data_IF_483610070040
#
_entry.id   IF_483610070040
#
_cell.length_a   1.000
_cell.length_b   1.000
_cell.length_c   1.000
_cell.angle_alpha   90.00
_cell.angle_beta   90.00
_cell.angle_gamma   90.00
#
_symmetry.space_group_name_H-M   'P 1'
#
loop_
_entity.id
_entity.type
_entity.pdbx_description
1 polymer ?
#
# COMPACT_ATOMS: atom_id res chain seq x y z
N UNK A 1 -52.11 -3.11 -50.85
CA UNK A 1 -51.55 -2.54 -51.93
C UNK A 1 -50.77 -1.66 -51.13
N UNK A 2 -49.44 -0.86 -52.52
CA UNK A 2 -48.26 -0.31 -51.26
C UNK A 2 -48.42 1.26 -51.50
N UNK A 3 -47.42 1.40 -50.64
CA UNK A 3 -46.67 2.67 -51.16
C UNK A 3 -45.26 2.89 -51.81
N UNK A 4 -44.68 3.65 -52.36
CA UNK A 4 -43.31 3.80 -52.38
C UNK A 4 -42.55 4.61 -51.58
N UNK A 5 -41.06 4.44 -51.67
CA UNK A 5 -40.11 4.03 -52.18
C UNK A 5 -39.25 4.80 -51.37
N UNK A 6 -38.44 3.98 -50.21
CA UNK A 6 -37.46 4.16 -49.88
C UNK A 6 -36.08 4.04 -50.71
N UNK A 7 -35.38 4.61 -51.26
CA UNK A 7 -33.98 4.84 -51.33
C UNK A 7 -32.58 4.21 -50.05
N UNK A 8 -32.30 3.49 -50.70
CA UNK A 8 -31.09 2.64 -49.79
C UNK A 8 -29.77 3.55 -49.45
N UNK A 9 -29.54 3.05 -47.98
CA UNK A 9 -28.15 3.56 -47.29
C UNK A 9 -27.64 2.31 -46.87
N UNK A 10 -26.80 1.20 -47.28
CA UNK A 10 -26.80 0.08 -47.07
C UNK A 10 -25.53 0.61 -45.53
N UNK A 11 -26.04 0.41 -44.25
CA UNK A 11 -24.52 -0.36 -43.64
C UNK A 11 -25.32 -1.37 -42.49
N UNK A 12 -24.74 -2.60 -43.10
CA UNK A 12 -24.81 -3.99 -42.64
C UNK A 12 -23.87 -3.68 -40.97
N UNK A 13 -24.78 -4.14 -39.69
CA UNK A 13 -24.53 -4.32 -38.58
C UNK A 13 -24.87 -5.74 -38.76
N UNK A 14 -23.21 -6.41 -38.27
CA UNK A 14 -23.37 -7.74 -38.06
C UNK A 14 -23.39 -7.73 -36.40
N UNK A 15 -24.32 -8.03 -36.00
CA UNK A 15 -23.82 -8.52 -34.43
C UNK A 15 -23.39 -9.77 -34.52
N UNK A 16 -21.63 -9.84 -34.09
CA UNK A 16 -20.83 -11.12 -33.75
C UNK A 16 -20.49 -10.76 -32.19
N UNK A 17 -20.96 -11.47 -30.86
CA UNK A 17 -20.89 -11.18 -29.82
C UNK A 17 -18.93 -11.85 -29.64
N UNK A 18 -18.42 -10.79 -29.19
CA UNK A 18 -17.32 -10.83 -28.81
C UNK A 18 -17.14 -11.59 -27.59
N UNK A 19 -17.11 -12.49 -27.03
CA UNK A 19 -16.60 -13.47 -26.05
C UNK A 19 -15.29 -13.20 -26.20
N UNK A 20 -14.20 -12.50 -25.30
CA UNK A 20 -12.91 -12.04 -25.53
C UNK A 20 -12.57 -13.66 -24.28
N UNK A 21 -11.69 -14.50 -24.79
CA UNK A 21 -10.99 -15.68 -24.38
C UNK A 21 -10.22 -14.48 -23.68
N UNK A 22 -9.46 -15.37 -22.00
CA UNK A 22 -9.11 -15.14 -21.23
C UNK A 22 -7.48 -15.88 -21.42
N UNK A 23 -7.05 -14.60 -22.32
CA UNK A 23 -5.69 -14.89 -23.04
C UNK A 23 -4.64 -14.61 -21.56
N UNK A 24 -4.16 -15.90 -21.03
CA UNK A 24 -3.08 -15.65 -19.97
C UNK A 24 -2.09 -15.09 -19.77
N UNK A 25 -1.65 -14.52 -18.99
CA UNK A 25 -1.28 -13.12 -18.03
C UNK A 25 0.10 -13.10 -19.02
N UNK A 26 -0.08 -11.98 -19.74
CA UNK A 26 1.11 -10.99 -20.64
C UNK A 26 1.94 -10.83 -19.85
N UNK A 27 3.18 -10.73 -20.20
CA UNK A 27 3.75 -10.62 -18.88
C UNK A 27 4.04 -8.93 -19.33
N UNK A 28 4.28 -7.94 -18.47
CA UNK A 28 4.27 -6.34 -18.42
C UNK A 28 5.45 -6.28 -19.41
N UNK A 29 5.13 -5.67 -20.24
CA UNK A 29 6.01 -5.13 -21.30
C UNK A 29 7.67 -4.60 -20.73
N UNK A 30 8.81 -4.81 -21.16
CA UNK A 30 10.08 -4.37 -20.78
C UNK A 30 9.85 -2.56 -21.15
N UNK A 31 11.08 -1.89 -20.90
CA UNK A 31 11.30 -0.25 -20.82
C UNK A 31 10.19 0.31 -22.63
N UNK A 32 9.74 -0.45 -22.93
CA UNK A 32 8.73 -0.12 -24.37
C UNK A 32 7.55 1.17 -23.79
N UNK A 33 7.80 2.03 -23.75
CA UNK A 33 7.04 2.77 -23.77
C UNK A 33 5.43 2.83 -23.41
N UNK A 34 5.55 2.92 -22.03
CA UNK A 34 3.56 3.10 -21.34
C UNK A 34 3.58 4.32 -21.68
N UNK A 35 2.45 4.01 -22.57
CA UNK A 35 1.84 5.04 -23.32
C UNK A 35 0.72 5.70 -22.37
N UNK A 36 0.92 6.67 -21.65
CA UNK A 36 0.26 7.46 -20.54
C UNK A 36 -0.39 8.67 -21.83
N UNK A 37 -1.06 7.93 -22.61
CA UNK A 37 -2.11 8.56 -23.53
C UNK A 37 -3.31 9.44 -22.55
N UNK A 38 -3.80 9.33 -21.08
CA UNK A 38 -4.51 9.63 -20.62
C UNK A 38 -3.72 10.97 -19.74
N UNK A 39 -2.32 10.84 -19.39
CA UNK A 39 -2.09 11.83 -18.90
C UNK A 39 -1.48 13.55 -20.18
N UNK A 40 -1.65 12.67 -21.35
CA UNK A 40 -1.46 13.57 -22.62
C UNK A 40 -2.90 14.01 -22.61
N UNK A 41 -3.24 15.31 -22.64
CA UNK A 41 -4.12 16.54 -22.94
C UNK A 41 -5.21 16.75 -22.36
N UNK A 42 -6.21 15.30 -21.95
CA UNK A 42 -7.89 15.68 -21.61
C UNK A 42 -7.98 16.34 -20.33
N UNK A 43 -7.11 16.37 -19.30
CA UNK A 43 -7.79 16.83 -17.96
C UNK A 43 -7.52 18.49 -18.14
N UNK A 44 -6.83 18.66 -19.19
CA UNK A 44 -6.83 20.40 -18.94
C UNK A 44 -6.62 20.84 -20.37
N UNK A 45 -6.64 20.46 -21.84
CA UNK A 45 -6.48 21.13 -22.65
C UNK A 45 -5.29 21.85 -23.26
N UNK A 46 -4.04 21.16 -21.81
CA UNK A 46 -2.65 22.35 -22.57
C UNK A 46 -2.32 23.48 -21.18
N UNK A 47 -3.78 24.19 -20.66
CA UNK A 47 -3.30 24.83 -19.58
C UNK A 47 -4.01 24.62 -17.96
N UNK A 48 -3.93 24.69 -17.40
CA UNK A 48 -4.23 24.62 -16.07
C UNK A 48 -4.85 25.61 -15.73
N UNK A 49 -6.35 26.11 -15.61
CA UNK A 49 -6.89 27.07 -14.51
C UNK A 49 -6.04 27.70 -13.81
N UNK A 50 -5.84 29.37 -13.73
CA UNK A 50 -5.47 30.34 -12.57
C UNK A 50 -6.75 30.53 -11.54
N UNK A 51 -6.92 30.68 -10.61
CA UNK A 51 -7.73 31.29 -9.90
C UNK A 51 -6.98 32.04 -8.79
N UNK A 52 -7.40 33.45 -9.06
CA UNK A 52 -7.24 34.60 -7.47
C UNK A 52 -7.98 33.98 -6.54
N UNK A 53 -6.80 33.54 -5.66
CA UNK A 53 -7.18 33.78 -4.32
C UNK A 53 -8.06 34.32 -3.33
N UNK A 54 -8.29 35.68 -3.95
CA UNK A 54 -8.55 36.99 -2.79
C UNK A 54 -10.46 37.00 -3.53
N UNK A 55 -10.16 36.92 -4.47
CA UNK A 55 -11.41 36.98 -5.68
C UNK A 55 -12.02 35.74 -5.82
N UNK A 56 -11.50 34.74 -5.76
CA UNK A 56 -12.42 33.20 -6.25
C UNK A 56 -12.32 33.24 -7.70
N UNK A 57 -12.02 34.73 -9.03
CA UNK A 57 -12.34 34.48 -10.27
C UNK A 57 -10.78 34.34 -10.95
N UNK A 58 -10.70 34.21 -12.13
CA UNK A 58 -10.22 33.69 -12.80
C UNK A 58 -8.80 34.97 -12.60
N UNK A 59 -7.54 34.57 -12.30
CA UNK A 59 -6.00 35.45 -11.85
C UNK A 59 -5.80 36.44 -13.38
N UNK A 60 -6.38 37.03 -12.91
CA UNK A 60 -5.77 38.60 -13.84
C UNK A 60 -4.52 39.09 -13.74
N UNK A 61 -3.72 39.02 -12.59
CA UNK A 61 -2.56 39.77 -12.69
C UNK A 61 -1.21 39.35 -13.56
N UNK A 62 -0.18 39.80 -13.76
CA UNK A 62 0.78 40.37 -14.51
C UNK A 62 1.91 39.45 -14.05
N UNK A 63 2.03 38.73 -12.77
CA UNK A 63 2.80 38.16 -12.67
C UNK A 63 3.77 36.86 -13.14
N UNK A 64 5.20 37.18 -13.52
CA UNK A 64 5.80 36.11 -14.30
C UNK A 64 6.12 34.88 -13.91
N UNK A 65 6.13 34.81 -12.70
CA UNK A 65 6.33 33.49 -11.75
C UNK A 65 5.30 32.71 -11.98
N UNK A 66 3.82 33.30 -11.69
CA UNK A 66 2.63 32.95 -11.99
C UNK A 66 2.42 31.87 -13.11
N UNK A 67 2.90 32.70 -14.17
CA UNK A 67 2.49 32.12 -15.60
C UNK A 67 3.72 31.10 -15.94
N UNK A 68 5.06 31.49 -15.48
CA UNK A 68 6.04 30.36 -15.84
C UNK A 68 5.93 28.95 -15.01
N UNK A 69 5.27 29.13 -13.67
CA UNK A 69 5.07 27.91 -12.84
C UNK A 69 4.19 27.21 -13.88
N UNK A 70 2.67 27.96 -14.24
CA UNK A 70 1.46 27.34 -14.60
C UNK A 70 2.17 26.86 -15.67
N UNK A 71 2.94 27.51 -16.57
CA UNK A 71 3.49 26.75 -17.68
C UNK A 71 4.48 25.95 -17.68
N UNK A 72 5.19 25.40 -16.78
CA UNK A 72 5.95 23.99 -16.22
C UNK A 72 5.11 23.10 -15.73
N UNK A 73 3.99 23.41 -15.29
CA UNK A 73 3.23 22.63 -13.74
C UNK A 73 2.61 21.28 -14.46
N UNK A 74 2.05 20.83 -15.97
CA UNK A 74 1.86 19.73 -16.59
C UNK A 74 2.84 18.98 -16.70
N UNK A 75 4.13 19.70 -17.31
CA UNK A 75 5.30 18.60 -17.14
C UNK A 75 5.90 18.04 -16.09
N UNK A 76 6.01 18.97 -14.66
CA UNK A 76 6.50 18.54 -13.86
C UNK A 76 5.33 16.92 -13.30
N UNK A 77 4.02 17.45 -13.49
CA UNK A 77 3.40 16.31 -12.87
C UNK A 77 3.23 15.54 -13.73
N UNK A 78 3.34 15.06 -15.04
CA UNK A 78 3.74 14.48 -16.19
C UNK A 78 4.60 13.31 -15.75
N UNK A 79 5.88 14.22 -15.95
CA UNK A 79 7.20 13.41 -15.70
C UNK A 79 7.17 12.78 -14.13
N UNK A 80 6.54 13.51 -12.88
CA UNK A 80 6.44 12.86 -11.88
C UNK A 80 4.91 11.45 -11.96
N UNK A 81 4.19 11.71 -12.45
CA UNK A 81 3.55 10.42 -12.88
C UNK A 81 4.10 9.14 -13.54
N UNK A 82 5.01 9.64 -14.69
CA UNK A 82 5.91 8.77 -15.04
C UNK A 82 6.59 7.65 -14.29
N UNK A 83 7.72 8.47 -13.64
CA UNK A 83 8.59 8.21 -12.89
C UNK A 83 7.35 6.99 -12.14
N UNK A 84 6.76 7.72 -11.38
CA UNK A 84 6.31 6.60 -9.97
C UNK A 84 5.38 5.50 -10.85
N UNK A 85 5.14 5.15 -12.21
CA UNK A 85 4.44 4.08 -12.85
C UNK A 85 5.59 3.11 -13.18
N UNK A 86 6.58 3.74 -13.05
CA UNK A 86 7.98 3.36 -13.16
C UNK A 86 8.41 2.27 -12.71
N UNK A 87 8.67 3.00 -11.23
CA UNK A 87 8.38 2.71 -10.31
C UNK A 87 7.90 1.61 -9.83
N UNK A 88 6.79 1.45 -9.75
CA UNK A 88 5.49 0.39 -9.47
C UNK A 88 5.87 -0.82 -10.34
N UNK A 89 5.97 -0.45 -11.67
CA UNK A 89 6.34 -1.84 -12.66
C UNK A 89 7.49 -2.33 -11.82
N UNK A 90 8.71 -1.57 -11.75
CA UNK A 90 10.09 -2.31 -11.70
C UNK A 90 9.68 -3.15 -10.23
N UNK A 91 8.96 -2.87 -9.57
CA UNK A 91 8.97 -3.39 -8.08
C UNK A 91 7.61 -4.80 -8.43
N UNK A 92 6.76 -4.22 -9.05
CA UNK A 92 6.14 -5.48 -9.84
C UNK A 92 6.75 -6.82 -10.32
N UNK A 93 7.87 -6.24 -10.65
CA UNK A 93 8.61 -7.26 -11.39
C UNK A 93 9.57 -7.99 -10.65
N UNK A 94 10.30 -7.40 -9.88
CA UNK A 94 10.84 -7.65 -8.81
C UNK A 94 10.03 -8.94 -7.96
N UNK A 95 8.73 -8.56 -7.21
CA UNK A 95 7.99 -9.29 -6.86
C UNK A 95 7.56 -10.70 -7.36
N UNK A 96 7.30 -10.45 -8.64
CA UNK A 96 6.46 -11.84 -9.42
C UNK A 96 7.83 -12.41 -9.73
N UNK A 97 9.63 -12.21 -9.52
CA UNK A 97 10.02 -12.87 -9.94
C UNK A 97 10.40 -13.46 -8.75
N UNK A 98 10.20 -12.83 -7.25
CA UNK A 98 10.27 -12.72 -5.90
C UNK A 98 9.69 -14.25 -5.52
N UNK A 99 8.42 -14.18 -6.38
CA UNK A 99 7.61 -15.19 -6.18
C UNK A 99 7.85 -16.31 -6.91
N UNK A 100 8.18 -16.35 -7.93
CA UNK A 100 8.54 -17.72 -9.11
C UNK A 100 10.16 -18.11 -8.29
N UNK A 101 10.80 -17.45 -7.39
CA UNK A 101 12.08 -17.95 -6.36
C UNK A 101 11.45 -18.98 -5.76
N UNK A 102 10.31 -17.97 -4.70
CA UNK A 102 9.47 -18.66 -3.36
C UNK A 102 8.88 -20.28 -3.63
N UNK A 103 8.27 -20.13 -4.78
CA UNK A 103 7.78 -21.27 -5.21
C UNK A 103 8.78 -22.53 -5.71
N UNK A 104 9.80 -22.00 -6.00
CA UNK A 104 11.10 -23.41 -6.46
C UNK A 104 11.07 -23.71 -5.32
N UNK A 105 11.65 -22.69 -4.35
CA UNK A 105 12.37 -22.84 -2.82
C UNK A 105 11.40 -23.62 -2.19
N UNK A 106 10.31 -23.44 -2.03
CA UNK A 106 9.00 -23.89 -1.13
C UNK A 106 8.73 -25.20 -1.96
N UNK A 107 8.72 -25.60 -3.38
CA UNK A 107 8.78 -26.92 -3.90
C UNK A 107 9.92 -27.63 -3.48
N UNK A 108 11.10 -27.37 -3.61
CA UNK A 108 12.02 -27.63 -2.77
C UNK A 108 12.02 -28.50 -1.70
N UNK A 109 11.83 -27.40 -0.48
CA UNK A 109 11.61 -27.89 0.77
C UNK A 109 10.51 -28.84 1.29
N UNK A 110 9.17 -28.61 0.17
CA UNK A 110 8.40 -29.46 0.75
C UNK A 110 8.77 -31.13 0.13
N UNK A 111 9.62 -30.87 -0.73
CA UNK A 111 9.77 -31.84 -2.25
C UNK A 111 10.58 -33.01 -0.91
N UNK A 112 11.38 -32.49 0.25
CA UNK A 112 11.78 -33.42 1.14
C UNK A 112 10.92 -33.81 2.00
N UNK A 113 9.88 -33.95 2.39
CA UNK A 113 8.96 -34.20 3.49
C UNK A 113 8.05 -34.87 2.58
N UNK A 114 8.21 -35.30 1.15
CA UNK A 114 7.97 -36.04 0.21
C UNK A 114 6.26 -35.87 -0.08
N UNK A 115 5.84 -34.71 -0.15
CA UNK A 115 4.85 -33.82 -0.61
C UNK A 115 4.73 -33.50 -2.19
N UNK A 116 3.21 -33.29 -2.75
CA UNK A 116 3.15 -32.80 -3.84
C UNK A 116 4.12 -31.50 -4.35
N UNK A 117 4.23 -31.65 -5.47
CA UNK A 117 4.95 -30.29 -5.88
C UNK A 117 4.23 -28.91 -5.34
N UNK A 118 4.52 -27.75 -4.67
CA UNK A 118 4.09 -26.94 -4.29
C UNK A 118 3.87 -25.68 -5.90
N UNK A 119 2.91 -25.20 -5.85
CA UNK A 119 2.42 -23.95 -7.27
C UNK A 119 1.73 -22.86 -6.19
N UNK A 120 2.23 -21.71 -6.78
CA UNK A 120 1.42 -20.20 -6.47
C UNK A 120 -0.18 -20.42 -7.04
N UNK A 121 -0.63 -19.53 -6.56
CA UNK A 121 -2.06 -19.35 -8.01
C UNK A 121 -1.76 -18.23 -8.05
N UNK A 122 -0.89 -18.37 -9.24
CA UNK A 122 -0.72 -16.86 -10.33
C UNK A 122 -1.98 -15.94 -10.40
N UNK A 123 -3.22 -16.45 -10.90
CA UNK A 123 -4.54 -15.80 -11.34
C UNK A 123 -4.82 -15.14 -9.74
N UNK A 124 -4.40 -15.05 -8.44
CA UNK A 124 -4.78 -14.16 -7.41
C UNK A 124 -3.89 -13.55 -7.14
N UNK A 125 -2.12 -14.01 -7.51
CA UNK A 125 -1.31 -13.07 -6.96
C UNK A 125 -0.61 -12.07 -7.77
N UNK A 126 -0.84 -10.98 -6.52
CA UNK A 126 -0.50 -9.65 -7.52
C UNK A 126 -1.60 -8.93 -8.14
N UNK A 127 -2.66 -9.67 -8.12
CA UNK A 127 -3.96 -9.08 -9.18
C UNK A 127 -4.16 -8.17 -8.54
N UNK A 128 -4.25 -7.47 -7.25
CA UNK A 128 -4.52 -6.27 -6.92
C UNK A 128 -3.64 -4.72 -7.51
N UNK A 129 -2.26 -5.39 -7.23
CA UNK A 129 -1.34 -4.54 -7.98
C UNK A 129 -1.14 -4.17 -9.32
N UNK A 130 -1.77 -5.56 -10.08
CA UNK A 130 -1.71 -5.36 -11.83
C UNK A 130 -2.37 -4.30 -11.82
N UNK A 131 -4.36 -4.83 -11.35
CA UNK A 131 -5.08 -3.27 -11.78
C UNK A 131 -4.71 -2.21 -10.92
N UNK A 132 -3.99 -1.95 -10.12
CA UNK A 132 -3.76 -0.95 -9.71
C UNK A 132 -2.81 0.08 -11.05
N UNK A 133 -1.35 -0.69 -11.17
CA UNK A 133 -0.70 -0.41 -12.45
C UNK A 133 -1.69 0.01 -14.07
N UNK A 134 -2.52 -1.12 -14.16
CA UNK A 134 -3.03 -0.83 -15.30
C UNK A 134 -4.05 0.59 -14.88
N UNK A 135 -4.48 0.95 -13.94
CA UNK A 135 -5.28 1.92 -13.83
C UNK A 135 -4.47 3.64 -13.22
N UNK A 136 -3.15 3.36 -13.17
CA UNK A 136 -2.56 4.15 -13.41
C UNK A 136 -1.97 4.28 -14.90
N UNK A 137 -2.00 3.77 -15.71
CA UNK A 137 -1.45 3.67 -16.95
C UNK A 137 -2.62 4.48 -17.80
N UNK A 138 -3.92 4.40 -17.69
CA UNK A 138 -5.04 4.38 -18.21
C UNK A 138 -5.86 5.64 -17.61
N UNK A 139 -5.46 5.63 -16.11
CA UNK A 139 -6.59 7.04 -15.87
C UNK A 139 -5.63 7.20 -14.32
N UNK A 140 -5.84 8.77 -14.62
CA UNK A 140 -5.11 9.46 -12.59
C UNK A 140 -5.99 8.80 -11.91
N UNK A 141 -5.39 8.72 -10.35
CA UNK A 141 -6.00 8.71 -9.24
C UNK A 141 -6.81 10.01 -8.82
N UNK A 142 -6.02 11.34 -9.35
CA UNK A 142 -6.21 12.03 -8.96
C UNK A 142 -6.10 13.41 -9.94
N UNK A 143 -6.85 14.68 -9.91
CA UNK A 143 -6.59 15.62 -10.64
C UNK A 143 -6.30 17.21 -10.30
N UNK A 144 -5.69 18.04 -10.30
CA UNK A 144 -5.91 19.21 -10.12
C UNK A 144 -6.19 20.03 -10.72
N UNK A 145 -7.55 20.48 -10.16
CA UNK A 145 -8.81 20.70 -11.09
C UNK A 145 -8.25 22.33 -11.32
N UNK A 146 -7.31 23.22 -10.94
CA UNK A 146 -6.88 24.58 -10.76
C UNK A 146 -5.57 24.86 -9.51
N UNK A 147 -5.03 25.71 -10.21
CA UNK A 147 -3.94 26.26 -9.18
C UNK A 147 -4.55 27.67 -8.57
N UNK A 148 -4.70 27.78 -7.07
CA UNK A 148 -5.35 29.12 -6.29
C UNK A 148 -3.60 29.91 -6.02
N UNK A 149 -4.06 31.32 -7.15
CA UNK A 149 -2.90 32.11 -6.99
C UNK A 149 -3.30 33.20 -5.24
N UNK A 150 -2.06 33.14 -4.81
CA UNK A 150 -2.45 34.03 -3.40
C UNK A 150 -0.97 34.47 -3.16
N UNK A 151 -0.88 35.86 -3.53
CA UNK A 151 -0.41 37.26 -3.28
C UNK A 151 -0.02 37.14 -1.78
N UNK A 152 1.39 36.51 -1.11
CA UNK A 152 1.86 36.50 0.06
C UNK A 152 2.13 38.17 0.84
N UNK A 153 2.37 39.19 -0.09
CA UNK A 153 2.97 40.25 0.16
C UNK A 153 0.97 40.87 0.88
N UNK A 154 0.24 40.71 -0.11
CA UNK A 154 -1.32 41.19 0.49
C UNK A 154 -1.91 40.27 1.52
N UNK A 155 -1.38 38.78 1.57
CA UNK A 155 -2.05 37.82 2.95
C UNK A 155 -1.19 38.40 4.42
N UNK A 156 0.51 38.83 3.55
CA UNK A 156 0.77 39.97 5.06
C UNK A 156 0.12 40.88 5.73
N UNK A 157 -0.08 41.44 5.04
CA UNK A 157 -1.09 42.80 5.64
C UNK A 157 -2.12 42.41 5.85
N UNK A 158 -3.45 41.57 5.71
CA UNK A 158 -4.53 41.01 6.29
C UNK A 158 -4.00 39.58 7.69
N UNK A 159 -3.21 39.99 7.95
CA UNK A 159 -2.68 38.65 8.74
C UNK A 159 -3.29 39.49 10.22
N UNK A 160 -3.71 38.68 11.04
CA UNK A 160 -4.19 37.69 11.16
C UNK A 160 -5.51 36.79 10.49
N UNK A 161 -6.27 38.06 9.66
CA UNK A 161 -7.92 37.58 9.55
C UNK A 161 -7.46 37.44 7.97
N UNK A 162 -8.35 36.30 8.11
CA UNK A 162 -8.38 35.30 6.35
C UNK A 162 -8.96 36.07 5.44
N UNK A 163 -8.69 36.05 4.11
CA UNK A 163 -9.76 36.31 3.15
C UNK A 163 -10.88 35.74 3.30
N UNK A 164 -11.75 36.28 3.02
CA UNK A 164 -13.63 36.01 2.82
C UNK A 164 -13.19 35.09 1.37
N UNK A 165 -13.01 34.21 1.15
CA UNK A 165 -13.25 33.02 0.01
C UNK A 165 -13.18 31.93 0.04
N UNK A 166 -14.53 30.95 -0.72
CA UNK A 166 -14.17 29.38 -0.09
C UNK A 166 -12.87 29.02 -0.51
N UNK A 167 -11.40 29.47 -1.07
CA UNK A 167 -10.00 28.69 -0.98
C UNK A 167 -9.71 29.34 0.00
N UNK A 168 -10.19 29.88 0.98
CA UNK A 168 -9.37 30.81 2.29
C UNK A 168 -9.07 29.28 3.42
N UNK A 169 -10.33 28.70 2.89
CA UNK A 169 -10.49 27.26 3.88
C UNK A 169 -8.89 26.85 3.50
N UNK A 170 -8.40 26.92 3.15
CA UNK A 170 -6.66 25.94 2.70
C UNK A 170 -5.53 27.14 3.40
N UNK A 171 -6.07 28.39 3.58
CA UNK A 171 -4.59 28.78 4.31
C UNK A 171 -5.04 28.69 5.87
N UNK A 172 -3.68 28.76 6.85
CA UNK A 172 -3.83 28.88 7.86
C UNK A 172 -2.23 29.98 7.96
N UNK A 173 -2.72 31.24 9.16
CA UNK A 173 -1.76 31.87 9.84
C UNK A 173 -1.39 31.07 10.85
N UNK A 174 0.02 30.78 11.12
CA UNK A 174 0.32 30.48 12.09
C UNK A 174 1.73 31.15 13.03
N UNK A 175 0.77 31.94 14.49
CA UNK A 175 1.43 33.37 14.82
C UNK A 175 2.79 33.24 15.32
N UNK A 176 2.92 31.92 15.69
CA UNK A 176 4.21 31.38 15.97
C UNK A 176 5.23 31.56 15.36
N UNK A 177 5.71 31.24 14.16
CA UNK A 177 6.28 31.13 12.73
C UNK A 177 6.13 32.27 12.28
N UNK A 178 4.87 33.37 12.43
CA UNK A 178 4.67 34.55 11.75
C UNK A 178 4.54 34.29 10.36
N UNK A 179 3.78 33.48 9.92
CA UNK A 179 3.89 33.18 8.46
C UNK A 179 2.54 32.34 7.89
N UNK A 180 1.96 32.11 6.95
CA UNK A 180 0.99 31.74 6.25
C UNK A 180 1.47 30.61 5.77
N UNK A 181 0.52 29.48 6.07
CA UNK A 181 0.78 27.95 5.43
C UNK A 181 -0.68 27.70 4.54
N UNK A 182 -0.62 26.24 3.45
CA UNK A 182 -0.69 26.11 2.65
C UNK A 182 -1.18 24.59 2.84
N UNK A 183 -2.57 24.16 2.67
CA UNK A 183 -3.21 23.35 2.93
C UNK A 183 -3.81 22.66 1.69
N UNK A 184 -4.12 21.05 0.90
CA UNK A 184 -4.68 20.60 0.49
C UNK A 184 -5.63 19.52 1.36
N UNK A 185 -6.96 20.04 1.08
CA UNK A 185 -7.58 18.76 1.66
C UNK A 185 -8.33 17.82 0.54
N UNK A 186 -8.61 16.38 0.27
CA UNK A 186 -9.19 15.77 -0.68
C UNK A 186 -10.12 14.93 -0.11
N UNK A 187 -11.02 14.97 -0.56
CA UNK A 187 -12.37 13.44 -0.15
C UNK A 187 -12.53 12.69 -1.19
N UNK A 188 -12.35 11.95 -1.00
CA UNK A 188 -12.60 10.52 -1.58
C UNK A 188 -13.96 9.40 -0.93
N UNK A 189 -14.96 9.68 -1.94
CA UNK A 189 -15.78 8.74 -1.87
C UNK A 189 -15.27 7.77 -2.17
N UNK A 190 -16.13 6.28 -1.53
CA UNK A 190 -15.56 4.89 -1.47
C UNK A 190 -16.68 4.01 -1.47
N UNK A 191 -16.84 2.96 -2.05
CA UNK A 191 -17.97 2.34 -2.61
C UNK A 191 -17.47 0.95 -2.43
N UNK A 192 -17.87 -0.05 -1.81
CA UNK A 192 -17.28 -1.42 -1.56
C UNK A 192 -18.60 -2.15 -0.95
N UNK A 193 -18.53 -3.54 -1.62
CA UNK A 193 -19.41 -4.60 -1.61
C UNK A 193 -18.87 -5.77 -0.72
N UNK A 194 -19.14 -5.92 1.05
CA UNK A 194 -18.68 -6.42 1.90
C UNK A 194 -18.03 -7.71 1.63
N UNK A 195 -19.87 -8.42 0.27
CA UNK A 195 -19.30 -9.82 -0.13
C UNK A 195 -19.25 -9.42 -1.91
N UNK A 196 -18.60 -10.21 -3.06
CA UNK A 196 -18.86 -10.20 -3.86
C UNK A 196 -20.39 -10.82 -4.23
N UNK A 197 -20.85 -11.68 -3.41
CA UNK A 197 -22.18 -12.32 -3.87
C UNK A 197 -23.58 -11.83 -3.13
N UNK A 198 -23.28 -10.98 -2.81
CA UNK A 198 -25.05 -10.06 -1.80
C UNK A 198 -24.45 -8.48 -2.20
N UNK A 199 -25.15 -8.51 -2.88
CA UNK A 199 -25.12 -6.61 -3.42
C UNK A 199 -25.89 -5.72 -2.47
N UNK A 200 -26.44 -6.31 -1.56
CA UNK A 200 -26.96 -5.62 0.01
C UNK A 200 -25.91 -5.39 1.13
N UNK A 201 -24.93 -5.90 0.79
CA UNK A 201 -23.65 -5.90 1.64
C UNK A 201 -22.69 -4.33 1.26
N UNK A 202 -23.25 -3.95 0.34
CA UNK A 202 -22.14 -2.51 0.22
C UNK A 202 -22.55 -1.57 1.41
N UNK A 203 -21.76 -0.84 1.55
CA UNK A 203 -21.15 0.12 2.51
C UNK A 203 -20.30 1.53 1.34
N UNK A 204 -20.71 3.07 1.24
CA UNK A 204 -20.77 3.78 1.08
C UNK A 204 -19.56 4.29 2.36
N UNK A 205 -18.52 5.15 2.35
CA UNK A 205 -17.60 5.94 3.53
C UNK A 205 -16.84 6.93 2.81
N UNK A 206 -16.98 7.79 3.67
CA UNK A 206 -16.09 9.10 3.45
C UNK A 206 -14.51 9.24 3.71
N UNK A 207 -13.37 9.26 3.18
CA UNK A 207 -12.22 9.32 3.51
C UNK A 207 -11.69 10.67 3.19
N UNK A 208 -11.21 11.58 4.55
CA UNK A 208 -10.44 12.62 4.07
C UNK A 208 -9.00 12.90 4.31
N UNK A 209 -7.94 13.21 3.51
CA UNK A 209 -6.68 13.51 3.33
C UNK A 209 -6.78 14.75 3.39
N UNK A 210 -5.33 15.21 4.21
CA UNK A 210 -5.14 16.61 4.10
C UNK A 210 -3.55 16.51 4.32
N UNK A 211 -2.64 17.27 3.40
CA UNK A 211 -1.43 17.73 3.23
C UNK A 211 -1.06 19.39 3.84
N UNK A 212 -0.31 19.65 5.04
CA UNK A 212 0.02 21.04 4.84
C UNK A 212 1.46 21.16 3.98
N UNK A 213 1.50 21.81 2.77
CA UNK A 213 2.25 21.77 1.91
C UNK A 213 3.81 22.29 2.27
N UNK A 214 3.83 23.61 3.44
CA UNK A 214 5.04 24.11 4.05
C UNK A 214 5.58 23.16 4.99
N UNK A 215 5.10 22.07 5.48
CA UNK A 215 5.93 21.14 6.72
C UNK A 215 5.48 19.81 6.26
N UNK A 216 4.79 19.92 5.42
CA UNK A 216 4.83 18.07 4.48
C UNK A 216 4.23 16.80 5.31
N UNK A 217 3.84 17.87 6.64
CA UNK A 217 2.59 17.28 7.81
C UNK A 217 1.42 16.82 6.79
N UNK A 218 0.54 15.86 7.03
CA UNK A 218 -0.71 15.20 6.64
C UNK A 218 -1.72 14.52 7.77
N UNK A 219 -2.75 13.92 7.57
CA UNK A 219 -3.75 13.45 8.06
C UNK A 219 -4.42 12.46 7.24
N UNK A 220 -5.33 11.40 7.63
CA UNK A 220 -6.06 10.63 6.91
C UNK A 220 -6.98 10.66 7.85
N UNK A 221 -8.32 10.78 8.08
CA UNK A 221 -9.56 10.64 8.47
C UNK A 221 -10.37 9.58 7.44
N UNK A 222 -10.96 8.79 8.11
CA UNK A 222 -11.55 7.82 7.73
C UNK A 222 -12.84 7.63 8.68
N UNK A 223 -14.28 7.95 7.93
CA UNK A 223 -15.50 7.95 8.77
C UNK A 223 -15.76 6.43 9.64
N UNK A 224 -15.26 5.62 8.83
CA UNK A 224 -15.26 4.11 8.43
C UNK A 224 -14.19 2.96 8.39
N UNK A 225 -14.03 2.53 8.85
CA UNK A 225 -12.82 1.45 8.50
C UNK A 225 -12.99 0.74 7.47
N UNK A 226 -11.77 0.88 6.34
CA UNK A 226 -12.35 0.13 5.15
C UNK A 226 -11.55 -1.16 5.12
N UNK A 227 -12.64 -2.00 4.65
CA UNK A 227 -11.79 -3.57 4.71
C UNK A 227 -10.08 -4.33 3.98
N UNK A 228 -9.73 -4.66 4.41
CA UNK A 228 -8.20 -4.80 4.28
C UNK A 228 -7.86 -4.98 2.80
N UNK A 229 -9.14 -5.48 1.93
CA UNK A 229 -9.07 -5.51 0.39
C UNK A 229 -9.76 -4.42 -0.48
N UNK A 230 -9.34 -3.92 -0.81
CA UNK A 230 -9.84 -2.33 -1.71
C UNK A 230 -9.69 -2.84 -2.78
N UNK A 231 -10.72 -3.04 -4.04
CA UNK A 231 -10.09 -2.82 -5.38
C UNK A 231 -10.12 -0.90 -6.03
N UNK A 232 -9.03 -0.64 -6.71
CA UNK A 232 -8.99 0.39 -7.22
C UNK A 232 -10.32 0.89 -8.21
N UNK A 233 -11.14 -0.08 -8.63
CA UNK A 233 -12.60 0.65 -9.49
C UNK A 233 -13.58 1.17 -7.94
N UNK A 234 -13.41 1.07 -6.15
CA UNK A 234 -13.98 1.33 -5.46
C UNK A 234 -13.83 2.66 -5.50
N UNK A 235 -12.86 3.53 -5.79
CA UNK A 235 -12.74 4.53 -5.69
C UNK A 235 -12.52 5.78 -6.60
N UNK A 236 -14.12 7.03 -6.56
CA UNK A 236 -14.68 7.51 -7.68
C UNK A 236 -12.96 8.93 -7.20
N UNK A 237 -13.44 8.99 -9.11
CA UNK A 237 -12.26 10.01 -9.25
C UNK A 237 -12.08 11.23 -8.21
N UNK A 238 -11.05 11.38 -7.76
CA UNK A 238 -10.36 12.73 -6.76
C UNK A 238 -9.89 13.82 -7.09
N UNK A 239 -10.46 14.82 -7.43
CA UNK A 239 -10.15 16.55 -7.98
C UNK A 239 -9.81 17.18 -6.53
N UNK A 240 -9.00 18.30 -6.84
CA UNK A 240 -8.40 19.26 -5.76
C UNK A 240 -7.93 20.31 -6.72
N UNK A 241 -7.69 21.22 -5.54
CA UNK A 241 -7.26 22.90 -5.94
C UNK A 241 -5.87 22.81 -5.37
N UNK A 242 -5.24 23.22 -6.17
CA UNK A 242 -3.15 23.61 -5.59
C UNK A 242 -3.07 24.86 -4.97
N UNK A 243 -3.29 25.32 -3.85
CA UNK A 243 -2.61 27.05 -3.25
C UNK A 243 -0.99 27.05 -3.57
N UNK A 244 -0.98 28.25 -4.58
CA UNK A 244 0.27 28.36 -4.57
C UNK A 244 0.53 29.90 -3.80
N UNK A 245 1.93 30.26 -3.33
CA UNK A 245 2.59 31.83 -2.65
C UNK A 245 3.31 32.10 -3.65
N UNK A 246 3.33 33.18 -4.15
CA UNK A 246 4.28 34.10 -5.01
C UNK A 246 3.95 35.75 -4.13
N UNK A 247 5.12 36.16 -4.79
CA UNK A 247 5.46 37.80 -3.82
C UNK A 247 6.37 38.74 -5.09
N UNK A 248 4.81 39.56 -4.91
CA UNK A 248 5.40 40.82 -5.89
C UNK A 248 6.79 41.30 -5.43
N UNK A 249 7.46 41.36 -4.41
CA UNK A 249 8.77 41.98 -4.43
C UNK A 249 9.73 40.51 -4.38
N UNK A 250 9.63 39.53 -4.92
CA UNK A 250 10.50 38.41 -4.94
C UNK A 250 10.41 37.57 -6.40
N UNK A 251 10.01 38.55 -6.96
CA UNK A 251 9.00 37.63 -8.99
C UNK A 251 10.83 37.37 -9.35
N UNK A 252 11.59 36.45 -9.22
CA UNK A 252 12.68 36.10 -9.99
C UNK A 252 12.24 34.57 -10.03
N UNK A 253 14.11 34.36 -10.88
CA UNK A 253 14.04 32.94 -11.28
C UNK A 253 14.15 32.26 -10.00
N UNK A 254 14.58 32.27 -8.57
CA UNK A 254 14.71 31.77 -7.25
C UNK A 254 13.02 31.19 -7.07
N UNK A 255 12.38 32.26 -6.95
CA UNK A 255 11.04 31.95 -6.62
C UNK A 255 10.18 30.78 -7.09
N UNK A 256 10.16 30.90 -8.35
CA UNK A 256 10.09 29.98 -9.62
C UNK A 256 10.66 28.47 -9.02
N UNK A 257 11.84 28.52 -9.28
CA UNK A 257 12.50 26.88 -9.07
C UNK A 257 12.19 26.59 -7.64
N UNK A 258 11.85 27.36 -6.12
CA UNK A 258 11.07 26.95 -5.17
C UNK A 258 9.99 26.22 -4.85
N UNK A 259 8.93 27.00 -5.87
CA UNK A 259 7.80 26.69 -6.05
C UNK A 259 7.58 25.52 -6.98
N UNK A 260 8.45 24.99 -8.15
CA UNK A 260 8.64 23.98 -8.45
C UNK A 260 9.06 23.09 -7.77
N UNK A 261 10.15 22.71 -6.94
CA UNK A 261 10.77 22.27 -6.01
C UNK A 261 9.50 21.38 -4.67
N UNK A 262 9.04 22.59 -4.35
CA UNK A 262 7.82 22.36 -3.46
C UNK A 262 6.42 22.01 -4.06
N UNK A 263 6.46 21.56 -5.39
CA UNK A 263 5.28 21.42 -5.63
C UNK A 263 6.06 19.56 -6.18
N UNK A 264 6.81 19.16 -6.47
CA UNK A 264 7.82 18.08 -7.07
C UNK A 264 7.63 17.11 -5.27
N UNK A 265 8.06 18.35 -4.12
CA UNK A 265 8.06 17.44 -2.95
C UNK A 265 6.56 16.98 -2.35
N UNK A 266 5.65 17.93 -3.03
CA UNK A 266 4.14 17.65 -2.55
C UNK A 266 3.54 16.78 -3.30
N UNK A 267 3.76 16.70 -4.29
CA UNK A 267 3.59 15.01 -5.18
C UNK A 267 4.00 14.15 -4.84
N UNK A 268 4.80 13.82 -4.12
CA UNK A 268 5.37 12.48 -3.23
C UNK A 268 4.33 12.00 -2.79
N UNK A 269 3.67 13.14 -1.77
CA UNK A 269 2.96 12.84 -0.84
C UNK A 269 1.09 12.84 -1.23
N UNK A 270 0.87 13.86 -1.94
CA UNK A 270 -0.07 14.04 -2.93
C UNK A 270 -0.51 12.94 -3.52
N UNK A 271 0.46 12.46 -3.87
CA UNK A 271 0.23 11.55 -5.29
C UNK A 271 0.19 9.80 -4.83
N UNK A 272 -0.06 9.46 -3.71
CA UNK A 272 -0.62 8.01 -3.08
C UNK A 272 -2.12 7.12 -3.35
N UNK A 273 -2.05 6.40 -4.31
CA UNK A 273 -3.36 5.48 -4.72
C UNK A 273 -4.15 4.82 -3.18
N UNK A 274 -3.84 4.70 -2.21
CA UNK A 274 -3.67 4.30 -1.03
C UNK A 274 -3.75 4.16 0.38
N UNK A 275 -2.40 5.78 0.39
CA UNK A 275 -2.42 6.68 1.07
C UNK A 275 -0.94 5.74 1.93
N UNK A 276 0.27 5.99 1.59
CA UNK A 276 1.02 7.28 1.86
C UNK A 276 2.40 6.73 2.27
N UNK A 277 3.04 5.28 1.91
CA UNK A 277 4.68 4.81 2.58
C UNK A 277 4.04 3.07 3.08
N UNK A 278 3.11 3.50 3.75
CA UNK A 278 2.50 1.97 4.50
C UNK A 278 1.71 0.98 4.10
N UNK A 279 1.66 1.15 2.80
CA UNK A 279 1.34 0.26 1.31
C UNK A 279 1.85 -0.15 0.85
N UNK A 280 2.90 0.33 -0.13
CA UNK A 280 3.82 -0.08 -1.17
C UNK A 280 4.52 -1.60 -0.21
N UNK A 281 5.16 -1.14 0.87
CA UNK A 281 5.30 -2.38 1.42
C UNK A 281 4.88 -3.51 2.01
N UNK A 282 3.75 -3.40 1.80
CA UNK A 282 2.35 -4.07 2.51
C UNK A 282 1.72 -4.97 1.30
N UNK A 283 1.18 -4.12 -0.06
CA UNK A 283 0.20 -4.61 -1.05
C UNK A 283 1.12 -5.85 -1.36
N UNK A 284 2.41 -5.59 -1.88
CA UNK A 284 3.71 -6.77 -2.27
C UNK A 284 4.42 -7.45 -1.64
N UNK A 285 3.81 -7.40 -0.17
CA UNK A 285 4.46 -8.53 0.31
C UNK A 285 3.40 -10.15 1.18
N UNK A 286 2.20 -9.94 1.12
CA UNK A 286 0.98 -10.50 1.49
C UNK A 286 0.55 -11.71 0.96
N UNK A 287 1.07 -11.96 0.11
CA UNK A 287 0.33 -13.01 -1.19
C UNK A 287 0.23 -14.41 -1.02
N UNK A 288 1.22 -14.99 0.10
CA UNK A 288 1.16 -16.75 -0.02
C UNK A 288 0.79 -17.20 1.46
N UNK A 289 0.15 -16.65 2.31
CA UNK A 289 0.11 -16.98 3.82
C UNK A 289 -1.34 -18.05 3.52
N UNK A 290 -2.27 -17.73 2.68
CA UNK A 290 -3.14 -18.68 2.41
C UNK A 290 -2.84 -20.28 1.59
N UNK A 291 -2.14 -19.54 0.09
CA UNK A 291 -1.59 -20.95 -0.68
C UNK A 291 -0.81 -21.57 0.66
N UNK A 292 0.24 -21.58 0.92
CA UNK A 292 0.80 -22.20 2.04
C UNK A 292 -0.16 -23.22 2.89
N UNK A 293 -0.83 -22.57 3.41
CA UNK A 293 -1.95 -23.68 4.29
C UNK A 293 -2.43 -24.71 3.57
N UNK A 294 -3.18 -23.57 2.39
CA UNK A 294 -4.09 -25.04 1.93
C UNK A 294 -3.64 -25.99 1.13
N UNK A 295 -2.24 -25.51 0.64
CA UNK A 295 -1.23 -26.85 0.25
C UNK A 295 -1.10 -27.64 1.51
N UNK A 296 -0.43 -26.93 2.63
CA UNK A 296 0.19 -27.58 3.77
C UNK A 296 -1.60 -28.57 4.28
N UNK A 297 -2.48 -28.33 4.47
CA UNK A 297 -4.04 -29.25 3.91
C UNK A 297 -3.92 -30.01 3.19
N UNK A 298 -3.85 -29.86 2.10
CA UNK A 298 -4.18 -30.62 1.39
C UNK A 298 -3.11 -31.89 1.17
N UNK A 299 -1.82 -31.89 2.22
CA UNK A 299 -0.92 -33.19 2.19
C UNK A 299 -1.36 -34.02 3.36
N UNK A 300 -0.94 -35.22 2.75
CA UNK A 300 -1.45 -36.49 3.99
C UNK A 300 0.02 -36.59 5.05
N UNK A 301 -0.76 -35.79 6.00
CA UNK A 301 0.15 -36.02 7.21
C UNK A 301 -0.36 -36.46 8.16
N UNK A 302 0.38 -37.58 8.96
CA UNK A 302 -0.33 -38.03 9.88
C UNK A 302 -0.16 -37.63 11.27
N UNK A 303 -0.60 -36.76 11.65
CA UNK A 303 -1.29 -35.68 12.59
C UNK A 303 -2.58 -35.56 13.15
N UNK A 304 -3.22 -35.56 14.50
CA UNK A 304 -4.23 -35.54 14.74
C UNK A 304 -4.38 -34.28 15.16
N UNK A 305 -3.45 -33.47 15.84
CA UNK A 305 -4.55 -32.01 16.37
C UNK A 305 -4.08 -31.21 14.61
N UNK A 306 -4.57 -31.52 13.41
CA UNK A 306 -4.23 -30.60 12.06
C UNK A 306 -4.47 -29.22 12.43
N UNK A 307 -5.34 -28.73 12.70
CA UNK A 307 -6.18 -27.87 13.32
C UNK A 307 -5.39 -26.34 13.62
N UNK A 308 -4.49 -27.24 14.53
CA UNK A 308 -3.37 -26.25 15.16
C UNK A 308 -1.94 -26.51 14.64
N UNK A 309 -1.69 -27.96 14.02
CA UNK A 309 -0.77 -28.01 12.96
C UNK A 309 -0.51 -27.48 11.82
N UNK A 310 -1.21 -27.57 10.72
CA UNK A 310 -1.13 -26.89 9.65
C UNK A 310 -0.87 -25.48 9.92
N UNK A 311 -1.50 -24.55 10.21
CA UNK A 311 -1.38 -23.25 10.14
C UNK A 311 -0.12 -23.18 11.13
N UNK A 312 0.82 -23.51 11.45
CA UNK A 312 1.63 -23.16 12.19
C UNK A 312 2.61 -23.71 11.42
N UNK A 313 2.68 -24.90 10.72
CA UNK A 313 3.62 -25.37 9.91
C UNK A 313 3.52 -24.80 9.04
N UNK A 314 2.79 -25.16 7.84
CA UNK A 314 2.69 -23.72 6.56
C UNK A 314 3.64 -22.66 6.74
N UNK A 315 3.27 -21.75 7.91
CA UNK A 315 3.90 -20.45 7.99
C UNK A 315 5.50 -21.06 8.36
N UNK A 316 5.85 -21.80 9.46
CA UNK A 316 6.84 -22.28 9.51
C UNK A 316 7.59 -22.27 8.12
N UNK A 317 7.57 -23.26 7.41
CA UNK A 317 8.31 -23.40 6.06
C UNK A 317 8.08 -22.29 5.07
N UNK A 318 7.40 -21.32 4.97
CA UNK A 318 6.77 -20.10 4.47
C UNK A 318 7.97 -18.95 5.04
N UNK A 319 8.33 -19.38 6.69
CA UNK A 319 9.63 -18.48 7.02
C UNK A 319 10.97 -18.69 6.78
N UNK A 320 10.68 -20.21 6.82
CA UNK A 320 12.61 -20.98 6.38
C UNK A 320 12.68 -20.56 4.95
N UNK A 321 11.72 -20.42 4.04
CA UNK A 321 12.20 -19.87 2.42
C UNK A 321 12.20 -18.30 2.24
N UNK A 322 11.50 -17.15 3.20
CA UNK A 322 11.63 -16.01 3.91
C UNK A 322 12.67 -15.98 3.93
N UNK A 323 13.15 -16.50 5.01
CA UNK A 323 14.78 -16.28 5.87
C UNK A 323 15.72 -16.38 4.31
N UNK A 324 15.80 -17.76 3.42
CA UNK A 324 16.68 -18.35 2.91
C UNK A 324 16.66 -16.69 2.11
N UNK A 325 15.33 -16.50 1.31
CA UNK A 325 15.36 -15.23 -0.25
C UNK A 325 16.02 -14.79 0.41
N UNK A 326 15.42 -13.08 1.73
CA UNK A 326 15.12 -12.26 1.71
C UNK A 326 15.90 -12.22 3.55
N UNK A 327 15.94 -12.51 4.03
CA UNK A 327 16.48 -12.52 5.65
C UNK A 327 15.31 -12.50 6.76
N UNK A 328 15.47 -12.76 7.56
CA UNK A 328 14.64 -12.71 9.00
C UNK A 328 14.05 -11.48 9.29
N UNK A 329 14.76 -10.29 8.74
CA UNK A 329 14.34 -8.89 9.10
C UNK A 329 12.87 -9.01 8.41
N UNK A 330 12.79 -9.27 6.79
CA UNK A 330 11.26 -9.84 6.49
C UNK A 330 10.01 -10.00 7.20
N UNK A 331 10.24 -11.21 7.90
CA UNK A 331 9.55 -11.89 9.12
C UNK A 331 8.82 -10.52 9.87
N UNK A 332 9.95 -9.72 10.72
CA UNK A 332 9.67 -8.40 11.34
C UNK A 332 9.03 -7.86 11.48
N UNK A 333 9.55 -7.13 9.80
CA UNK A 333 8.87 -5.98 9.07
C UNK A 333 7.58 -6.52 8.69
N UNK A 334 7.29 -7.65 8.22
CA UNK A 334 6.00 -7.83 8.14
C UNK A 334 5.03 -7.71 9.03
N UNK A 335 5.20 -8.60 10.29
CA UNK A 335 4.91 -8.87 11.80
C UNK A 335 4.73 -7.46 12.54
N UNK A 336 5.28 -6.27 12.28
CA UNK A 336 5.01 -5.03 12.88
C UNK A 336 4.35 -4.28 12.15
N UNK A 337 4.36 -4.74 11.04
CA UNK A 337 3.51 -3.55 9.84
C UNK A 337 1.70 -4.15 10.00
N UNK A 338 1.68 -5.59 9.87
CA UNK A 338 0.16 -5.89 10.34
C UNK A 338 -0.48 -5.68 11.44
N UNK A 339 0.60 -5.71 12.99
CA UNK A 339 -0.30 -5.18 14.01
C UNK A 339 -0.48 -3.79 13.84
N UNK A 340 0.13 -3.10 13.69
CA UNK A 340 0.16 -1.41 12.68
C UNK A 340 -0.93 -0.98 12.64
N UNK A 341 -1.34 -1.95 11.46
CA UNK A 341 -2.66 -2.02 10.48
C UNK A 341 -4.38 -2.20 11.09
N UNK A 342 -4.27 -3.59 12.24
CA UNK A 342 -5.29 -3.49 12.74
C UNK A 342 -5.73 -2.98 14.38
N UNK A 343 -4.16 -2.37 14.84
CA UNK A 343 -4.02 -1.79 15.96
C UNK A 343 -4.44 -0.22 16.12
N UNK A 344 -4.20 0.43 15.33
CA UNK A 344 -4.13 2.09 15.03
C UNK A 344 -4.74 2.29 13.72
N UNK A 345 -5.94 3.24 14.15
CA UNK A 345 -6.20 4.37 13.06
C UNK A 345 -5.39 5.18 12.11
N UNK A 346 -4.18 5.11 12.98
CA UNK A 346 -3.21 6.03 12.99
C UNK A 346 -1.68 5.02 12.36
N UNK A 347 -2.66 4.22 11.12
CA UNK A 347 -1.39 3.41 10.29
C UNK A 347 -0.08 3.98 9.50
N UNK A 348 0.07 5.34 9.75
CA UNK A 348 0.62 6.34 9.06
C UNK A 348 1.80 7.24 10.16
N UNK A 349 1.79 6.85 11.67
CA UNK A 349 2.82 7.65 12.09
C UNK A 349 2.02 7.28 13.82
N UNK A 350 3.02 7.57 15.11
CA UNK A 350 2.63 8.38 16.48
C UNK A 350 2.91 9.96 15.75
N UNK A 351 1.60 10.17 16.20
CA UNK A 351 1.57 11.97 16.25
C UNK A 351 0.78 12.07 15.07
N UNK A 352 -0.17 11.70 14.62
CA UNK A 352 -1.09 12.12 13.17
C UNK A 352 -1.91 13.64 14.24
N UNK A 353 -1.15 14.53 13.20
CA UNK A 353 -2.04 15.23 13.82
C UNK A 353 -2.93 16.08 12.79
N UNK A 354 -4.21 15.76 13.26
CA UNK A 354 -5.55 15.85 13.28
C UNK A 354 -5.72 17.47 12.78
N UNK A 355 -4.63 17.84 12.11
CA UNK A 355 -4.54 19.43 11.92
C UNK A 355 -6.06 20.05 11.69
N UNK A 356 -6.71 20.20 12.77
CA UNK A 356 -7.78 21.22 12.77
C UNK A 356 -7.21 22.56 12.98
N UNK A 357 -7.26 22.86 11.74
CA UNK A 357 -6.48 24.34 11.05
C UNK A 357 -7.92 25.19 11.27
N UNK A 358 -8.58 25.54 11.49
CA UNK A 358 -9.73 25.92 11.68
C UNK A 358 -10.99 25.84 13.07
N UNK A 359 -11.26 26.92 13.22
CA UNK A 359 -12.15 26.56 14.41
C UNK A 359 -13.60 26.01 14.32
N UNK A 360 -14.06 24.96 14.38
CA UNK A 360 -14.68 24.29 14.63
C UNK A 360 -14.81 22.78 13.44
N UNK A 361 -13.21 22.80 13.06
CA UNK A 361 -12.90 21.49 13.08
C UNK A 361 -12.85 20.69 13.68
N UNK A 362 -13.61 19.39 13.60
CA UNK A 362 -13.68 18.05 14.41
C UNK A 362 -13.06 16.97 13.70
N UNK A 363 -11.82 16.60 13.39
CA UNK A 363 -11.10 15.86 13.35
C UNK A 363 -10.50 14.95 14.16
N UNK A 364 -10.93 15.15 15.54
CA UNK A 364 -10.14 14.29 16.48
C UNK A 364 -10.49 12.94 16.47
N UNK A 365 -9.26 12.28 16.66
CA UNK A 365 -9.22 10.54 16.63
C UNK A 365 -7.75 10.43 17.72
N UNK A 366 -8.68 9.49 18.96
CA UNK A 366 -7.71 9.44 20.09
C UNK A 366 -6.74 7.88 19.19
N UNK A 367 -5.33 8.61 19.60
CA UNK A 367 -4.21 7.71 19.34
C UNK A 367 -5.00 6.61 20.41
N UNK A 368 -4.48 4.67 19.48
CA UNK A 368 -4.53 3.68 20.71
C UNK A 368 -3.00 3.69 20.93
N UNK A 369 -2.69 4.14 22.06
CA UNK A 369 -1.09 3.79 22.32
C UNK A 369 -0.52 2.13 21.91
N UNK A 370 0.79 2.48 20.87
CA UNK A 370 1.43 1.38 19.70
C UNK A 370 1.11 0.32 21.20
N UNK A 371 0.60 -1.28 20.86
CA UNK A 371 1.12 -2.26 21.86
C UNK A 371 2.36 -3.00 21.85
N UNK A 372 3.00 -3.43 22.62
CA UNK A 372 4.00 -3.72 22.23
C UNK A 372 3.78 -5.46 21.74
N UNK A 373 4.59 -5.78 20.41
CA UNK A 373 4.30 -7.34 19.87
C UNK A 373 4.91 -8.44 21.21
N UNK A 374 3.79 -8.84 21.75
CA UNK A 374 3.97 -9.84 22.64
C UNK A 374 3.76 -11.46 22.33
N UNK A 375 4.37 -12.22 22.04
CA UNK A 375 4.96 -13.47 21.60
C UNK A 375 4.19 -14.30 22.35
N UNK A 376 2.84 -15.48 22.28
CA UNK A 376 2.50 -16.10 23.05
C UNK A 376 2.75 -17.65 22.53
N UNK A 377 3.82 -18.10 23.18
CA UNK A 377 4.28 -19.61 22.61
C UNK A 377 3.08 -20.59 22.49
N UNK A 378 2.41 -20.28 23.69
CA UNK A 378 1.36 -21.16 23.79
C UNK A 378 0.30 -21.44 22.62
N UNK A 379 0.14 -20.39 21.97
CA UNK A 379 -0.64 -20.29 20.67
C UNK A 379 -0.08 -20.42 19.38
N UNK A 380 -0.81 -20.65 18.43
CA UNK A 380 -0.01 -21.06 16.89
C UNK A 380 1.10 -19.70 16.33
N UNK A 381 -0.10 -18.73 16.78
CA UNK A 381 0.96 -17.42 15.97
C UNK A 381 2.16 -16.77 16.96
N UNK A 382 2.23 -17.44 18.26
CA UNK A 382 3.12 -17.58 18.99
C UNK A 382 4.66 -18.82 18.67
N UNK A 383 3.69 -19.81 18.66
CA UNK A 383 4.35 -20.80 18.57
C UNK A 383 5.55 -21.20 17.32
N UNK A 384 4.78 -20.05 16.31
CA UNK A 384 5.77 -19.96 14.97
C UNK A 384 7.26 -19.49 15.00
N UNK A 385 6.89 -18.11 16.35
CA UNK A 385 8.39 -17.79 16.59
C UNK A 385 9.61 -18.19 17.56
N UNK A 386 9.01 -19.23 18.27
CA UNK A 386 9.76 -19.83 18.63
C UNK A 386 10.58 -21.15 17.74
N UNK A 387 9.55 -21.74 16.70
CA UNK A 387 10.36 -22.19 15.66
C UNK A 387 11.12 -21.34 14.52
N UNK A 388 11.02 -20.32 14.51
CA UNK A 388 11.96 -19.61 13.81
C UNK A 388 13.15 -19.02 14.72
N UNK A 389 12.78 -19.30 15.67
CA UNK A 389 13.99 -19.05 16.59
C UNK A 389 14.83 -20.47 16.57
N UNK A 390 14.30 -21.64 16.91
CA UNK A 390 15.12 -22.64 16.86
C UNK A 390 15.94 -23.16 15.36
N UNK A 391 15.07 -22.54 14.27
CA UNK A 391 15.82 -22.67 12.86
C UNK A 391 16.59 -21.59 13.03
N UNK A 392 16.41 -20.37 13.22
CA UNK A 392 17.92 -19.74 13.58
C UNK A 392 19.13 -20.28 13.87
N UNK A 393 18.86 -21.38 14.99
CA UNK A 393 20.11 -21.46 15.88
C UNK A 393 20.54 -22.72 15.22
N UNK A 394 19.84 -23.96 14.67
CA UNK A 394 19.78 -25.03 14.61
C UNK A 394 19.82 -25.50 13.06
N UNK A 395 19.43 -24.66 11.91
CA UNK A 395 19.15 -24.47 10.67
C UNK A 395 18.87 -26.17 10.22
N UNK A 396 18.99 -26.34 9.02
CA UNK A 396 18.77 -27.70 8.29
C UNK A 396 18.39 -28.81 9.05
N UNK A 397 19.05 -28.76 10.34
CA UNK A 397 19.41 -29.79 11.22
C UNK A 397 17.68 -30.29 11.80
N UNK A 398 17.26 -29.00 12.23
CA UNK A 398 15.88 -29.01 12.65
C UNK A 398 14.98 -29.37 11.53
N UNK A 399 14.85 -28.72 10.10
CA UNK A 399 14.11 -29.47 8.94
C UNK A 399 14.28 -31.38 8.72
N UNK A 400 15.49 -31.48 8.81
CA UNK A 400 15.72 -32.69 8.98
C UNK A 400 15.42 -33.48 9.83
N UNK A 401 14.80 -33.40 11.42
CA UNK A 401 14.92 -33.88 12.27
C UNK A 401 13.16 -34.13 12.22
N UNK A 402 12.18 -32.61 11.82
CA UNK A 402 10.79 -33.03 11.94
C UNK A 402 10.73 -33.67 10.48
N UNK A 403 11.44 -33.74 9.67
CA UNK A 403 11.17 -34.82 8.55
C UNK A 403 11.04 -36.07 8.39
N UNK A 404 12.06 -36.21 9.32
CA UNK A 404 12.36 -37.85 9.82
C UNK A 404 11.37 -38.08 11.23
N UNK A 405 10.83 -37.45 11.96
CA UNK A 405 9.87 -37.84 12.39
C UNK A 405 8.59 -37.81 11.98
N UNK A 406 7.73 -37.07 11.00
CA UNK A 406 6.95 -37.12 10.16
C UNK A 406 6.83 -38.29 9.19
N UNK A 407 7.36 -38.49 8.56
CA UNK A 407 7.92 -39.44 7.79
C UNK A 407 8.14 -41.43 8.43
N UNK A 408 8.57 -41.30 9.51
CA UNK A 408 8.50 -42.40 10.52
C UNK A 408 6.59 -42.69 10.66
N UNK A 409 6.23 -41.49 11.28
CA UNK A 409 4.64 -41.82 11.59
C UNK A 409 3.92 -42.08 10.10
N UNK A 410 4.62 -41.51 8.74
CA UNK A 410 3.12 -41.72 7.78
C UNK A 410 4.17 -43.43 7.39
N UNK A 411 5.22 -44.09 7.93
CA UNK A 411 5.67 -45.51 7.36
C UNK A 411 4.80 -46.30 8.37
N UNK A 412 4.45 -46.02 9.43
CA UNK A 412 3.66 -46.58 10.69
C UNK A 412 2.32 -46.89 10.78
N UNK A 413 1.98 -45.69 9.90
CA UNK A 413 0.39 -44.74 9.86
C UNK A 413 -0.04 -44.61 11.12
N UNK A 414 0.96 -44.35 11.86
CA UNK A 414 0.23 -43.80 13.22
C UNK A 414 0.41 -42.60 12.98
N UNK A 415 -1.03 -42.17 14.03
CA UNK A 415 -0.84 -40.44 14.02
C UNK A 415 -0.45 -40.29 15.53
N UNK A 416 0.01 -39.00 15.39
CA UNK A 416 0.51 -38.53 16.57
C UNK A 416 0.49 -36.51 16.68
N UNK A 417 0.14 -36.54 18.08
CA UNK A 417 -0.02 -34.72 18.25
C UNK A 417 1.15 -34.33 17.73
N UNK A 418 0.91 -33.44 16.83
CA UNK A 418 1.75 -32.23 15.96
C UNK A 418 2.75 -31.42 17.07
N UNK A 419 1.39 -30.69 18.08
CA UNK A 419 2.83 -29.97 18.79
C UNK A 419 3.76 -30.48 20.03
N UNK A 420 3.40 -31.81 20.41
CA UNK A 420 4.12 -32.74 21.17
C UNK A 420 5.54 -33.13 20.52
N UNK A 421 5.62 -33.62 19.09
CA UNK A 421 6.12 -33.65 18.23
C UNK A 421 7.62 -33.12 18.14
N UNK A 422 6.42 -31.47 17.81
CA UNK A 422 7.44 -29.92 17.73
C UNK A 422 8.20 -29.78 18.88
N UNK A 423 7.53 -30.11 19.49
CA UNK A 423 8.52 -29.61 20.86
C UNK A 423 9.50 -30.40 21.22
N UNK A 424 9.19 -31.84 21.14
CA UNK A 424 10.23 -33.24 21.79
C UNK A 424 11.45 -32.60 20.61
N UNK A 425 11.01 -32.53 18.83
CA UNK A 425 12.39 -32.44 17.96
C UNK A 425 13.17 -31.06 18.59
N UNK A 426 12.40 -29.91 19.41
CA UNK A 426 13.04 -28.40 19.87
C UNK A 426 14.06 -29.15 21.21
N UNK A 427 13.43 -29.73 22.14
CA UNK A 427 14.38 -29.89 23.21
C UNK A 427 15.39 -31.16 23.16
N UNK A 428 15.21 -31.69 22.07
CA UNK A 428 16.38 -32.97 21.73
C UNK A 428 17.64 -32.67 20.65
N UNK A 429 17.05 -31.48 20.09
CA UNK A 429 18.28 -30.58 19.32
C UNK A 429 18.93 -29.55 20.16
N UNK A 430 18.09 -28.87 20.85
CA UNK A 430 18.76 -27.87 21.63
C UNK A 430 19.42 -28.36 22.97
N UNK A 431 19.29 -29.10 23.31
CA UNK A 431 19.34 -29.75 24.66
C UNK A 431 19.13 -29.18 26.35
N UNK A 432 18.19 -28.51 25.96
CA UNK A 432 16.77 -28.30 27.00
C UNK A 432 15.51 -28.47 26.68
N UNK A 433 15.09 -28.50 28.01
CA UNK A 433 13.42 -28.71 28.19
C UNK A 433 12.78 -27.56 27.34
N UNK A 434 11.71 -27.75 26.64
CA UNK A 434 11.04 -27.23 25.32
C UNK A 434 10.68 -25.82 26.46
N UNK A 435 9.68 -25.63 27.79
CA UNK A 435 9.23 -24.95 28.39
C UNK A 435 10.58 -23.61 28.28
N UNK A 436 11.45 -24.33 28.40
CA UNK A 436 12.94 -23.28 28.91
C UNK A 436 13.50 -22.57 27.69
N UNK A 437 13.62 -23.45 26.53
CA UNK A 437 13.56 -22.98 25.38
C UNK A 437 12.96 -21.54 25.08
N UNK A 438 11.22 -22.00 25.04
CA UNK A 438 10.33 -21.17 24.47
C UNK A 438 10.26 -20.10 25.34
N UNK A 439 10.78 -19.91 26.56
CA UNK A 439 11.20 -18.57 27.32
C UNK A 439 12.39 -17.96 26.53
N UNK A 440 13.32 -18.49 26.06
CA UNK A 440 14.48 -17.94 25.92
C UNK A 440 14.05 -17.56 24.40
N UNK A 441 13.44 -18.26 23.98
CA UNK A 441 12.81 -17.73 22.21
C UNK A 441 11.96 -16.74 22.23
N UNK A 442 10.94 -16.60 22.63
CA UNK A 442 9.83 -15.41 23.09
C UNK A 442 11.12 -14.05 23.46
N UNK A 443 11.85 -14.32 25.00
CA UNK A 443 12.86 -13.08 25.12
C UNK A 443 13.40 -12.73 23.58
N UNK A 444 14.11 -13.53 22.60
CA UNK A 444 15.40 -13.05 22.13
C UNK A 444 14.12 -12.35 20.68
N UNK A 445 13.03 -13.05 20.69
CA UNK A 445 12.30 -12.61 19.41
C UNK A 445 11.47 -11.45 19.51
N UNK A 446 10.72 -11.13 20.81
CA UNK A 446 10.88 -10.03 21.26
C UNK A 446 11.60 -9.00 21.36
N UNK A 447 13.08 -9.12 21.37
CA UNK A 447 13.96 -8.68 21.45
C UNK A 447 14.59 -8.01 20.38
N UNK A 448 14.43 -8.86 19.25
CA UNK A 448 14.73 -8.47 17.91
C UNK A 448 13.18 -7.45 17.23
N UNK A 449 12.27 -7.87 17.69
CA UNK A 449 11.05 -6.81 17.08
C UNK A 449 10.94 -5.48 17.95
N UNK A 450 11.62 -5.32 18.88
CA UNK A 450 11.64 -3.99 19.12
C UNK A 450 13.25 -3.15 18.57
N UNK A 451 14.12 -3.98 18.63
CA UNK A 451 15.39 -3.78 18.00
C UNK A 451 15.07 -3.12 16.48
N UNK A 452 14.05 -4.03 15.82
CA UNK A 452 13.70 -3.75 14.35
C UNK A 452 12.96 -2.16 14.61
N UNK A 453 12.14 -2.38 15.41
CA UNK A 453 10.97 -1.11 15.17
C UNK A 453 11.72 0.18 15.91
N UNK A 454 13.15 0.16 16.10
CA UNK A 454 13.99 1.21 16.97
C UNK A 454 14.56 1.47 15.40
N UNK A 455 15.30 0.60 14.98
CA UNK A 455 16.14 0.85 13.73
C UNK A 455 15.38 0.08 12.42
N UNK A 456 14.57 0.51 12.20
CA UNK A 456 13.85 -0.06 10.63
C UNK A 456 15.01 -0.11 9.47
N UNK A 457 15.63 -1.00 8.86
CA UNK A 457 16.41 -0.68 7.37
C UNK A 457 15.71 0.48 6.50
N UNK A 458 16.28 1.04 6.21
CA UNK A 458 16.27 2.17 5.03
C UNK A 458 15.42 1.16 3.82
N UNK A 459 14.16 1.84 3.96
CA UNK A 459 13.70 1.09 2.52
C UNK A 459 14.19 1.79 1.35
N UNK A 460 14.91 -0.08 0.46
CA UNK A 460 16.27 0.72 -0.63
C UNK A 460 17.11 -0.28 -0.52
N UNK A 461 17.60 -0.28 0.69
CA UNK A 461 18.62 -2.07 0.39
C UNK A 461 18.09 -3.32 -0.19
N UNK A 462 18.47 -3.83 -1.45
CA UNK A 462 18.19 -4.44 -2.06
C UNK A 462 17.62 -5.69 -1.33
#
# INVERSE_FOLDING_TARGET
>A
MPRPGLRSLLIGLWLAGLTVPARGAQEPAGEEVVKLEPFNVTAYKGKIPLIDGFTGKEYTGSNDVVFNFAGTFNKLLLGYHQKLVLDEVKHLQFRVKLGKEFEREMGQLAGLFGFDRFALDNATWLRRERAIIIRLIREPFFKIKALVVWDLDRLKQMAPQKPDTKYARDLRYDPEAGRWERRITARWDVFFYNHPNNPNSSFATEKEQGLNLDTQRGFHFIERALPVQIPPGAFKEVSLTYPIFFSDTQADERELRRLQETFIANLHYLYDPFSWVARRDTRFRGGYPQDCLDYVRSQRIYVDNRDWFDPVFARFLADVVTVKLQGAEEIYALHLLQKRLAESPRALGVGLDLLNWNKGEKREAVDRPEAEARIAPATPAGFRFVLLDAYQRLGDTLIERIRHRLLAQKEQRRRVNGQAMLTEVIAELSGLPYAEFAVRAKATQEANLASFRRNPPRPGSP
#
